data_IF_465607927832
#
_entry.id   IF_465607927832
#
_cell.length_a   1.000
_cell.length_b   1.000
_cell.length_c   1.000
_cell.angle_alpha   90.00
_cell.angle_beta   90.00
_cell.angle_gamma   90.00
#
_symmetry.space_group_name_H-M   'P 1'
#
loop_
_entity.id
_entity.type
_entity.pdbx_description
1 polymer ?
#
# COMPACT_ATOMS: atom_id res chain seq x y z
N UNK A 1 -1.02 11.44 -54.50
CA UNK A 1 0.74 11.10 -54.42
C UNK A 1 1.04 10.73 -52.83
N UNK A 2 0.59 9.23 -52.61
CA UNK A 2 1.59 8.27 -53.39
C UNK A 2 2.60 7.95 -54.12
N UNK A 3 3.05 6.95 -53.52
CA UNK A 3 5.15 6.99 -53.60
C UNK A 3 6.22 7.45 -53.15
N UNK A 4 6.70 7.05 -51.63
CA UNK A 4 7.97 7.15 -51.98
C UNK A 4 8.36 7.19 -50.20
N UNK A 5 8.51 5.55 -50.28
CA UNK A 5 9.40 5.15 -48.83
C UNK A 5 9.04 3.27 -48.09
N UNK A 6 9.47 2.87 -50.00
CA UNK A 6 9.89 1.52 -49.76
C UNK A 6 11.78 1.86 -49.34
N UNK A 7 11.56 0.85 -48.73
CA UNK A 7 12.93 0.42 -48.22
C UNK A 7 13.93 0.82 -46.56
N UNK A 8 13.09 0.69 -45.84
CA UNK A 8 13.83 -0.02 -44.20
C UNK A 8 14.29 -1.13 -44.03
N UNK A 9 15.25 -1.88 -44.74
CA UNK A 9 15.38 -3.06 -44.37
C UNK A 9 16.24 -2.99 -42.76
N UNK A 10 15.55 -4.04 -42.24
CA UNK A 10 16.26 -4.87 -41.10
C UNK A 10 17.97 -4.36 -41.00
N UNK A 11 18.95 -3.39 -40.25
CA UNK A 11 19.79 -3.78 -39.66
C UNK A 11 20.40 -4.16 -38.71
N UNK A 12 20.78 -4.72 -37.91
CA UNK A 12 21.10 -5.51 -36.72
C UNK A 12 21.47 -4.79 -35.64
N UNK A 13 21.59 -5.07 -34.07
CA UNK A 13 21.95 -4.12 -33.04
C UNK A 13 23.09 -2.85 -33.23
N UNK A 14 22.23 -1.85 -32.85
CA UNK A 14 23.21 -0.34 -32.74
C UNK A 14 22.25 -0.39 -31.63
N UNK A 15 23.25 -0.01 -30.83
CA UNK A 15 22.72 0.81 -28.94
C UNK A 15 22.01 1.96 -29.69
N UNK A 16 20.78 2.77 -29.39
CA UNK A 16 20.17 3.68 -29.65
C UNK A 16 20.97 4.50 -28.15
N UNK A 17 21.62 6.07 -28.85
CA UNK A 17 22.01 6.83 -27.42
C UNK A 17 21.09 7.73 -27.23
N UNK A 18 20.09 8.53 -25.97
CA UNK A 18 19.94 9.26 -25.88
C UNK A 18 20.81 10.42 -25.28
N UNK A 19 21.02 11.77 -26.13
CA UNK A 19 21.96 12.41 -25.26
C UNK A 19 20.62 13.89 -24.10
N UNK A 20 21.21 13.12 -22.77
CA UNK A 20 20.50 13.93 -21.81
C UNK A 20 21.06 15.78 -21.84
N UNK A 21 19.74 16.18 -21.59
CA UNK A 21 20.31 17.72 -21.85
C UNK A 21 20.92 18.46 -20.93
N UNK A 22 22.01 19.43 -20.54
CA UNK A 22 22.62 19.48 -19.27
C UNK A 22 21.94 20.94 -18.26
N UNK A 23 21.98 20.85 -17.31
CA UNK A 23 21.46 21.71 -16.44
C UNK A 23 22.82 22.96 -16.19
N UNK A 24 23.23 22.98 -16.28
CA UNK A 24 24.12 24.15 -16.81
C UNK A 24 25.54 24.42 -18.09
N UNK A 25 25.45 25.87 -18.25
CA UNK A 25 25.68 26.18 -19.68
C UNK A 25 26.63 26.02 -20.19
N UNK A 26 27.58 25.07 -19.79
CA UNK A 26 29.10 24.68 -20.35
C UNK A 26 29.68 23.24 -20.32
N UNK A 27 28.71 22.34 -19.69
CA UNK A 27 28.92 20.70 -19.37
C UNK A 27 28.45 19.84 -21.12
N UNK A 28 29.45 19.38 -22.12
CA UNK A 28 29.16 18.38 -22.72
C UNK A 28 28.45 17.12 -22.84
N UNK A 29 27.68 16.78 -23.03
CA UNK A 29 26.73 15.82 -22.87
C UNK A 29 27.16 14.08 -23.01
N UNK A 30 27.21 13.67 -22.07
CA UNK A 30 27.72 12.02 -21.63
C UNK A 30 26.95 11.06 -22.20
N UNK A 31 27.40 9.80 -23.11
CA UNK A 31 26.52 9.29 -23.21
C UNK A 31 25.97 8.11 -22.36
N UNK A 32 24.56 8.10 -21.76
CA UNK A 32 23.71 7.27 -20.96
C UNK A 32 23.79 5.58 -21.55
N UNK A 33 24.31 4.49 -20.80
CA UNK A 33 24.31 2.92 -21.95
C UNK A 33 22.51 2.97 -21.53
N UNK A 34 21.73 2.40 -22.80
CA UNK A 34 20.58 1.69 -22.42
C UNK A 34 20.60 0.42 -22.66
N UNK A 35 20.04 -0.13 -21.31
CA UNK A 35 20.24 -1.76 -21.17
C UNK A 35 19.60 -2.38 -22.83
N UNK A 36 20.22 -3.35 -22.64
CA UNK A 36 19.73 -4.28 -23.76
C UNK A 36 18.48 -5.09 -23.56
N UNK A 37 17.75 -5.64 -24.68
CA UNK A 37 16.55 -6.33 -24.72
C UNK A 37 16.84 -7.70 -23.57
N UNK A 38 17.90 -8.29 -23.87
CA UNK A 38 18.28 -9.41 -22.68
C UNK A 38 18.47 -9.21 -21.06
N UNK A 39 19.11 -7.86 -21.11
CA UNK A 39 19.58 -7.74 -19.57
C UNK A 39 18.41 -6.78 -19.15
N UNK A 40 17.58 -6.22 -19.65
CA UNK A 40 16.02 -5.52 -19.09
C UNK A 40 15.42 -6.99 -18.88
N UNK A 41 15.22 -8.05 -19.64
CA UNK A 41 14.41 -9.37 -19.23
C UNK A 41 15.65 -10.01 -17.39
N UNK A 42 16.39 -10.02 -17.63
CA UNK A 42 17.26 -10.11 -16.52
C UNK A 42 16.90 -9.70 -15.37
N UNK A 43 16.91 -8.05 -15.99
CA UNK A 43 16.52 -7.75 -14.21
C UNK A 43 15.18 -7.24 -14.04
N UNK A 44 14.07 -7.71 -14.84
CA UNK A 44 12.76 -8.00 -14.66
C UNK A 44 12.79 -9.38 -13.64
N UNK A 45 13.10 -10.18 -14.16
CA UNK A 45 13.41 -11.46 -13.75
C UNK A 45 14.05 -11.42 -12.14
N UNK A 46 14.89 -10.80 -11.85
CA UNK A 46 15.71 -10.60 -10.92
C UNK A 46 14.87 -9.33 -9.74
N UNK A 47 14.30 -8.69 -10.44
CA UNK A 47 13.40 -7.54 -9.63
C UNK A 47 12.29 -7.97 -9.00
N UNK A 48 11.91 -8.90 -10.06
CA UNK A 48 10.28 -10.00 -9.16
C UNK A 48 10.45 -10.57 -7.94
N UNK A 49 12.18 -11.14 -8.10
CA UNK A 49 12.79 -11.89 -6.66
C UNK A 49 13.29 -10.65 -5.68
N UNK A 50 13.70 -9.47 -5.81
CA UNK A 50 14.60 -8.31 -4.88
C UNK A 50 12.89 -7.85 -4.41
N UNK A 51 11.98 -7.67 -5.47
CA UNK A 51 10.71 -6.93 -4.74
C UNK A 51 9.94 -7.77 -3.59
N UNK A 52 10.40 -9.21 -3.85
CA UNK A 52 9.78 -10.34 -3.08
C UNK A 52 10.43 -10.20 -1.38
N UNK A 53 11.92 -9.98 -1.70
CA UNK A 53 12.88 -9.98 -0.37
C UNK A 53 12.99 -8.48 0.51
N UNK A 54 12.65 -7.25 -0.16
CA UNK A 54 12.19 -5.82 0.64
C UNK A 54 11.13 -6.10 0.76
N UNK A 55 9.94 -7.06 1.47
CA UNK A 55 8.82 -7.40 1.85
C UNK A 55 9.00 -7.95 3.04
N UNK A 56 10.16 -8.61 2.95
CA UNK A 56 9.78 -10.08 4.37
C UNK A 56 10.84 -9.46 5.51
N UNK A 57 10.80 -7.79 5.35
CA UNK A 57 11.60 -6.63 6.74
C UNK A 57 10.69 -5.65 7.04
N UNK A 58 9.53 -5.46 6.68
CA UNK A 58 9.07 -3.88 7.33
C UNK A 58 7.87 -3.74 7.99
N UNK A 59 8.00 -3.71 9.49
CA UNK A 59 7.09 -3.36 10.23
C UNK A 59 7.77 -2.11 11.03
N UNK A 60 8.57 -1.53 10.47
CA UNK A 60 9.32 0.28 10.94
C UNK A 60 8.81 1.24 9.41
N UNK A 61 7.80 2.16 9.53
CA UNK A 61 8.24 3.52 8.71
C UNK A 61 7.26 4.40 9.11
N UNK A 62 6.97 5.21 10.20
CA UNK A 62 6.38 6.36 10.15
C UNK A 62 6.72 7.48 11.15
N UNK A 63 7.78 8.00 10.97
CA UNK A 63 8.39 9.48 11.61
C UNK A 63 9.24 9.78 10.67
N UNK A 64 9.01 10.91 10.03
CA UNK A 64 10.32 11.95 9.61
C UNK A 64 9.49 13.27 10.16
N UNK A 65 9.75 13.92 11.24
CA UNK A 65 10.00 15.44 11.28
C UNK A 65 10.37 15.74 12.41
N UNK A 66 12.07 16.58 12.02
CA UNK A 66 12.40 17.07 13.35
C UNK A 66 13.50 16.96 14.45
N UNK A 67 14.71 16.38 14.10
CA UNK A 67 15.81 15.95 15.09
C UNK A 67 15.84 17.25 15.61
N UNK A 68 16.01 17.50 17.48
CA UNK A 68 16.50 18.34 18.01
C UNK A 68 17.72 17.61 18.84
N UNK A 69 18.65 18.59 18.35
CA UNK A 69 20.31 17.89 19.15
C UNK A 69 20.32 18.03 20.12
N UNK A 70 20.02 17.57 21.15
CA UNK A 70 20.14 17.86 22.07
C UNK A 70 20.12 15.97 22.92
N UNK A 71 19.90 15.06 22.35
CA UNK A 71 20.19 13.56 23.00
C UNK A 71 21.22 13.04 22.74
N UNK A 72 22.42 13.65 22.81
CA UNK A 72 23.80 13.11 23.06
C UNK A 72 24.11 12.60 24.30
N UNK A 73 23.68 11.72 25.01
CA UNK A 73 24.44 11.12 26.14
C UNK A 73 24.45 9.64 26.67
N UNK A 74 25.50 8.76 26.29
CA UNK A 74 25.77 7.68 26.72
C UNK A 74 24.55 6.79 27.57
N UNK A 75 23.73 6.11 26.58
CA UNK A 75 23.45 4.83 26.85
C UNK A 75 24.21 3.40 26.12
N UNK A 76 24.96 2.33 27.53
CA UNK A 76 25.45 1.49 27.17
C UNK A 76 25.02 0.41 25.78
N UNK A 77 25.67 0.64 24.90
CA UNK A 77 25.27 -0.53 23.58
C UNK A 77 25.43 -1.74 23.97
N UNK A 78 24.02 -2.09 24.09
CA UNK A 78 23.72 -3.70 24.32
C UNK A 78 23.40 -3.51 22.34
N UNK A 79 24.56 -4.59 22.27
CA UNK A 79 24.85 -5.05 20.77
C UNK A 79 23.41 -5.49 20.32
N UNK A 80 22.44 -4.68 19.79
CA UNK A 80 21.24 -4.76 18.88
C UNK A 80 21.41 -6.00 17.73
N UNK A 81 20.90 -7.14 18.21
CA UNK A 81 21.27 -8.36 17.01
C UNK A 81 21.03 -7.69 15.52
N UNK A 82 21.92 -7.80 14.51
CA UNK A 82 21.87 -7.67 13.16
C UNK A 82 20.73 -7.96 12.53
N UNK A 83 19.88 -8.61 12.79
CA UNK A 83 17.97 -8.46 12.29
C UNK A 83 17.23 -7.65 12.22
N UNK A 84 17.64 -6.61 13.20
CA UNK A 84 16.85 -5.18 12.70
C UNK A 84 17.05 -4.24 12.03
N UNK A 85 17.27 -4.85 10.36
CA UNK A 85 17.62 -3.96 9.46
C UNK A 85 16.64 -2.31 9.39
N UNK A 86 17.19 -1.23 9.36
CA UNK A 86 16.67 0.27 9.03
C UNK A 86 15.90 -0.23 7.72
N UNK A 87 14.67 0.80 7.37
CA UNK A 87 14.26 0.37 6.30
C UNK A 87 14.94 1.09 4.96
N UNK A 88 16.04 2.13 5.23
CA UNK A 88 16.98 2.39 4.55
C UNK A 88 18.01 1.23 3.84
N UNK A 89 18.25 0.09 4.79
CA UNK A 89 19.11 -1.37 4.04
C UNK A 89 18.39 -1.68 2.93
N UNK A 90 17.18 -1.73 2.77
CA UNK A 90 16.28 -2.40 1.60
C UNK A 90 15.34 -1.69 0.81
N UNK A 91 15.13 -0.42 1.13
CA UNK A 91 14.49 0.43 0.23
C UNK A 91 15.04 0.76 -0.61
N UNK A 92 14.97 1.27 -1.89
CA UNK A 92 15.72 2.00 -2.77
C UNK A 92 15.58 3.37 -2.60
N UNK A 93 16.67 4.56 -3.05
CA UNK A 93 17.11 5.67 -2.22
C UNK A 93 15.54 6.62 -2.27
N UNK A 94 15.19 7.48 -2.06
CA UNK A 94 14.72 8.50 -2.05
C UNK A 94 14.53 8.94 -3.24
N UNK A 95 13.05 8.87 -3.87
CA UNK A 95 12.91 10.07 -4.90
C UNK A 95 11.80 10.37 -5.42
N UNK A 96 11.44 11.34 -6.07
CA UNK A 96 10.31 12.42 -6.05
C UNK A 96 9.68 12.10 -7.41
N UNK A 97 8.33 12.64 -7.59
CA UNK A 97 7.28 11.83 -8.73
C UNK A 97 7.92 13.01 -10.24
N UNK A 98 8.25 12.27 -11.73
CA UNK A 98 8.10 13.16 -12.14
C UNK A 98 6.61 13.48 -12.73
N UNK A 99 5.53 13.38 -12.52
CA UNK A 99 4.79 13.84 -12.71
C UNK A 99 3.92 13.26 -11.76
N UNK A 100 2.69 14.53 -11.36
CA UNK A 100 1.54 14.91 -10.51
C UNK A 100 0.28 15.16 -10.91
N UNK A 101 -0.70 14.49 -10.90
CA UNK A 101 -1.91 15.13 -11.47
C UNK A 101 -3.19 14.96 -10.42
N UNK A 102 -4.17 15.56 -10.81
CA UNK A 102 -5.70 14.67 -10.05
C UNK A 102 -6.42 14.46 -11.24
N UNK A 103 -7.50 13.55 -11.01
CA UNK A 103 -8.68 12.64 -11.85
C UNK A 103 -9.76 12.74 -11.33
N UNK A 104 -10.55 13.75 -11.94
CA UNK A 104 -11.91 13.58 -12.39
C UNK A 104 -12.49 12.59 -12.32
N UNK A 105 -12.77 11.64 -11.14
CA UNK A 105 -13.52 10.01 -11.74
C UNK A 105 -14.63 10.29 -11.57
N UNK A 106 -15.15 11.18 -10.74
CA UNK A 106 -16.75 11.11 -10.71
C UNK A 106 -17.68 12.77 -10.56
N UNK A 107 -18.74 13.04 -10.39
CA UNK A 107 -19.52 14.75 -10.08
C UNK A 107 -18.97 15.00 -8.45
N UNK A 108 -18.41 13.83 -7.69
CA UNK A 108 -18.11 14.19 -6.47
C UNK A 108 -16.41 13.92 -6.03
N UNK A 109 -15.60 13.14 -6.98
CA UNK A 109 -14.71 12.72 -6.20
C UNK A 109 -13.80 13.11 -7.46
N UNK A 110 -12.31 14.19 -6.72
CA UNK A 110 -11.25 13.43 -7.25
C UNK A 110 -9.87 13.25 -6.80
N UNK A 111 -9.71 12.13 -7.42
CA UNK A 111 -8.06 11.96 -7.13
C UNK A 111 -6.85 12.31 -7.59
N UNK A 112 -6.06 12.27 -6.31
CA UNK A 112 -4.89 12.79 -6.32
C UNK A 112 -3.81 11.78 -6.97
N UNK A 113 -3.10 11.36 -7.67
CA UNK A 113 -1.76 10.51 -8.61
C UNK A 113 -0.60 11.27 -8.55
N UNK A 114 0.34 10.33 -8.75
CA UNK A 114 1.81 10.21 -8.99
C UNK A 114 2.36 8.94 -9.56
N UNK A 115 3.59 10.27 -10.09
CA UNK A 115 4.43 9.09 -11.63
C UNK A 115 5.79 9.09 -10.87
N UNK A 116 6.71 7.97 -10.38
CA UNK A 116 8.04 8.05 -9.98
C UNK A 116 8.66 7.30 -10.81
N UNK A 117 9.75 7.14 -10.74
CA UNK A 117 10.99 5.56 -11.49
C UNK A 117 11.16 6.21 -12.74
N UNK A 118 11.01 5.40 -13.93
CA UNK A 118 11.39 5.66 -15.15
C UNK A 118 9.81 5.45 -16.22
N UNK A 119 9.86 6.67 -16.82
CA UNK A 119 8.25 6.98 -17.38
C UNK A 119 7.93 5.83 -18.48
N UNK A 120 9.16 5.22 -18.87
CA UNK A 120 9.36 3.96 -20.06
C UNK A 120 9.21 2.97 -19.08
N UNK A 121 9.32 2.43 -17.96
CA UNK A 121 9.24 1.36 -17.07
C UNK A 121 8.20 0.32 -17.49
N UNK A 122 8.56 -0.57 -16.85
CA UNK A 122 7.37 -1.43 -16.83
C UNK A 122 6.19 -0.88 -15.65
N UNK A 123 4.83 -0.82 -15.85
CA UNK A 123 4.12 -0.20 -15.16
C UNK A 123 3.96 -1.14 -13.83
N UNK A 124 3.46 0.03 -12.49
CA UNK A 124 2.98 -0.41 -11.51
C UNK A 124 2.10 0.24 -10.51
N UNK A 125 1.09 -0.48 -10.21
CA UNK A 125 0.29 0.51 -9.48
C UNK A 125 0.51 0.05 -7.68
N UNK A 126 0.72 1.44 -7.52
CA UNK A 126 0.73 0.89 -5.82
C UNK A 126 -0.70 1.39 -5.04
N UNK A 127 -1.13 -0.04 -4.17
CA UNK A 127 -2.39 0.15 -3.24
C UNK A 127 -2.38 0.35 -2.27
N UNK A 128 -2.68 1.62 -1.78
CA UNK A 128 -2.45 1.83 -0.24
C UNK A 128 -3.28 1.22 0.71
N UNK A 129 -3.21 0.73 1.97
CA UNK A 129 -3.92 0.05 2.87
C UNK A 129 -4.92 1.18 3.69
N UNK A 130 -5.54 0.64 5.18
CA UNK A 130 -6.20 1.05 5.72
C UNK A 130 -7.03 0.37 5.77
N UNK A 131 -8.51 0.76 4.60
CA UNK A 131 -8.67 1.88 3.53
C UNK A 131 -8.87 3.14 4.70
N UNK A 132 -8.12 4.30 4.00
CA UNK A 132 -8.52 5.41 4.09
C UNK A 132 -7.18 6.37 4.59
N UNK A 133 -5.80 5.32 4.14
CA UNK A 133 -4.65 6.46 4.48
C UNK A 133 -3.77 7.11 3.87
N UNK A 134 -3.99 6.89 2.32
CA UNK A 134 -3.17 7.63 1.32
C UNK A 134 -1.73 6.78 0.87
N UNK A 135 -1.33 7.23 0.17
CA UNK A 135 0.37 7.10 0.11
C UNK A 135 1.35 7.76 0.58
N UNK A 136 2.44 7.03 1.03
CA UNK A 136 3.29 7.52 1.57
C UNK A 136 4.59 7.98 0.47
N UNK A 137 5.74 8.86 0.83
CA UNK A 137 6.78 8.77 0.28
C UNK A 137 7.53 7.69 -0.13
N UNK A 138 7.76 6.84 0.84
CA UNK A 138 8.24 5.33 1.41
C UNK A 138 7.94 4.27 -0.03
N UNK A 139 6.83 4.37 -0.07
CA UNK A 139 6.11 3.37 -1.58
C UNK A 139 6.80 4.03 -2.66
N UNK A 140 7.07 5.21 -2.87
CA UNK A 140 7.63 5.23 -3.91
C UNK A 140 9.11 4.32 -3.97
N UNK A 141 9.61 3.48 -3.14
CA UNK A 141 11.15 3.03 -2.52
C UNK A 141 10.94 1.80 -2.92
N UNK A 142 10.04 0.93 -3.03
CA UNK A 142 9.22 -0.46 -3.38
C UNK A 142 10.51 -1.08 -4.64
N UNK A 143 9.61 -0.33 -5.54
CA UNK A 143 10.70 -1.09 -6.98
C UNK A 143 11.74 -0.57 -7.22
N UNK A 144 12.56 -0.90 -8.52
CA UNK A 144 13.71 -0.36 -8.73
C UNK A 144 12.97 0.71 -9.96
N UNK A 145 13.53 2.18 -9.46
CA UNK A 145 13.38 3.10 -10.05
C UNK A 145 13.88 3.26 -11.24
N UNK A 146 14.60 2.44 -11.67
CA UNK A 146 15.81 2.40 -13.56
C UNK A 146 14.21 1.72 -14.43
N UNK A 147 13.75 1.23 -13.40
CA UNK A 147 13.33 -0.71 -14.43
C UNK A 147 11.71 -0.52 -14.28
N UNK A 148 11.02 0.67 -13.07
CA UNK A 148 9.11 0.75 -13.05
C UNK A 148 9.29 2.02 -13.31
N UNK A 149 7.91 2.38 -14.26
CA UNK A 149 7.25 3.26 -14.16
C UNK A 149 6.25 3.12 -12.75
N UNK A 150 6.18 3.54 -11.50
CA UNK A 150 5.60 3.59 -10.26
C UNK A 150 4.41 4.17 -10.55
N UNK A 151 3.42 3.86 -10.24
CA UNK A 151 2.27 4.84 -10.11
C UNK A 151 1.39 5.17 -8.39
N UNK A 152 1.37 6.13 -8.01
CA UNK A 152 0.55 6.37 -6.92
C UNK A 152 -0.77 6.86 -6.79
N UNK A 153 -1.45 6.32 -6.07
CA UNK A 153 -2.94 6.87 -6.23
C UNK A 153 -3.63 6.62 -4.80
N UNK A 154 -3.77 8.15 -4.44
CA UNK A 154 -4.65 8.49 -3.53
C UNK A 154 -5.99 8.00 -3.36
N UNK A 155 -6.27 6.88 -2.89
CA UNK A 155 -8.27 6.70 -2.99
C UNK A 155 -9.03 7.81 -2.37
N UNK A 156 -10.34 7.75 -2.95
CA UNK A 156 -11.40 8.34 -2.53
C UNK A 156 -11.58 9.00 -1.06
N UNK A 157 -11.98 9.80 -0.68
CA UNK A 157 -11.06 11.00 0.53
C UNK A 157 -9.97 10.43 1.28
N UNK A 158 -9.05 9.77 0.91
CA UNK A 158 -7.96 9.74 1.67
C UNK A 158 -6.94 10.70 1.06
N UNK A 159 -5.38 10.30 1.69
CA UNK A 159 -4.25 11.72 1.40
C UNK A 159 -4.64 12.63 0.61
N UNK A 160 -4.23 13.08 -0.75
CA UNK A 160 -4.31 14.38 -1.01
C UNK A 160 -5.60 14.23 -2.07
N UNK A 161 -6.53 13.43 -1.93
CA UNK A 161 -7.79 13.37 -2.85
C UNK A 161 -9.08 14.19 -1.97
N UNK A 162 -10.11 14.33 -2.93
CA UNK A 162 -10.96 14.99 -2.81
C UNK A 162 -12.60 14.70 -2.62
N UNK A 163 -13.12 14.64 -1.76
CA UNK A 163 -13.42 15.76 -1.20
C UNK A 163 -12.57 14.68 0.51
N UNK A 164 -12.22 15.27 0.71
CA UNK A 164 -11.60 15.00 2.38
C UNK A 164 -12.20 14.15 2.94
N UNK A 165 -11.90 12.54 3.79
CA UNK A 165 -12.82 11.81 4.67
C UNK A 165 -14.50 11.78 4.50
N UNK A 166 -14.53 11.69 2.73
CA UNK A 166 -15.67 11.39 2.42
C UNK A 166 -16.07 10.24 2.03
N UNK A 167 -17.65 9.79 2.44
CA UNK A 167 -18.10 8.40 2.59
C UNK A 167 -19.04 8.31 0.81
N UNK A 168 -19.53 9.36 0.32
CA UNK A 168 -20.30 9.51 -0.55
C UNK A 168 -19.67 8.75 -1.67
N UNK A 169 -20.47 7.81 -2.03
CA UNK A 169 -19.59 6.93 -3.22
C UNK A 169 -18.57 6.47 -3.11
N UNK A 170 -18.19 5.99 -1.78
CA UNK A 170 -17.06 5.47 -1.42
C UNK A 170 -16.98 3.85 -1.29
N UNK A 171 -16.96 2.96 -1.92
CA UNK A 171 -17.05 1.74 -1.76
C UNK A 171 -16.16 0.90 -2.81
N UNK A 172 -15.65 -0.21 -2.71
CA UNK A 172 -14.68 -1.32 -2.62
C UNK A 172 -14.94 -1.59 -4.61
N UNK A 173 -16.23 -1.21 -5.34
CA UNK A 173 -16.28 -1.29 -6.57
C UNK A 173 -16.09 0.19 -7.59
N UNK A 174 -16.52 1.25 -6.46
CA UNK A 174 -15.99 2.24 -7.04
C UNK A 174 -14.24 2.62 -7.59
N UNK A 175 -13.52 2.02 -5.89
CA UNK A 175 -12.32 2.22 -6.19
C UNK A 175 -11.14 1.43 -7.17
N UNK A 176 -12.38 0.30 -7.60
CA UNK A 176 -11.61 -0.98 -8.62
C UNK A 176 -12.03 -0.49 -9.97
N UNK A 177 -13.21 0.84 -10.20
CA UNK A 177 -13.16 1.41 -11.60
C UNK A 177 -12.59 2.68 -11.50
N UNK A 178 -11.73 3.67 -9.98
CA UNK A 178 -10.84 4.13 -10.69
C UNK A 178 -9.78 4.01 -10.61
N UNK A 179 -9.21 3.02 -10.46
CA UNK A 179 -8.14 2.33 -11.21
C UNK A 179 -8.33 2.28 -12.32
N UNK A 180 -8.93 1.91 -12.81
CA UNK A 180 -9.54 1.44 -14.47
C UNK A 180 -9.47 2.72 -15.34
N UNK A 181 -10.07 3.84 -14.30
CA UNK A 181 -9.99 5.33 -15.40
C UNK A 181 -8.64 5.87 -15.14
N UNK A 182 -7.84 5.42 -13.72
CA UNK A 182 -6.56 6.04 -13.99
C UNK A 182 -5.45 5.18 -14.91
N UNK A 183 -5.72 3.98 -14.88
CA UNK A 183 -4.94 2.79 -15.96
C UNK A 183 -5.00 3.77 -17.53
N UNK A 184 -6.34 3.97 -18.01
CA UNK A 184 -6.91 4.21 -19.30
C UNK A 184 -6.30 5.94 -19.45
N UNK A 185 -6.52 6.76 -18.74
CA UNK A 185 -5.77 8.33 -18.16
C UNK A 185 -4.32 8.29 -18.64
N UNK A 186 -3.65 7.09 -18.13
CA UNK A 186 -2.25 7.02 -18.04
C UNK A 186 -1.23 6.09 -19.21
N UNK A 187 -2.92 6.21 -20.42
CA UNK A 187 -2.39 5.18 -21.48
C UNK A 187 -1.64 4.11 -21.39
N UNK A 188 -2.03 3.20 -19.92
CA UNK A 188 -1.07 1.61 -19.56
C UNK A 188 -2.26 0.70 -19.81
N UNK A 189 -1.75 -0.03 -20.69
CA UNK A 189 -2.51 -1.28 -21.13
C UNK A 189 -2.92 -2.26 -20.09
N UNK A 190 -1.54 -2.62 -19.56
CA UNK A 190 -1.58 -3.46 -18.25
C UNK A 190 -0.49 -3.14 -17.27
N UNK A 191 -0.80 -3.80 -16.16
CA UNK A 191 0.15 -3.37 -14.89
C UNK A 191 0.53 -4.53 -13.87
N UNK A 192 1.53 -4.66 -13.21
CA UNK A 192 1.81 -5.07 -11.79
C UNK A 192 0.42 -4.20 -10.49
N UNK A 193 0.11 -4.88 -9.88
CA UNK A 193 -0.61 -4.64 -8.85
C UNK A 193 0.59 -4.98 -7.60
N UNK A 194 0.72 -3.70 -6.71
CA UNK A 194 1.66 -3.96 -5.39
C UNK A 194 0.19 -3.30 -4.37
N UNK A 195 -0.43 -4.47 -3.02
CA UNK A 195 -0.79 -4.20 -2.21
C UNK A 195 -0.31 -4.60 -1.21
N UNK A 196 -0.96 -3.77 0.30
CA UNK A 196 -0.87 -4.74 1.58
C UNK A 196 -1.91 -4.22 2.30
N UNK A 197 -2.39 -4.86 3.35
CA UNK A 197 -3.53 -4.58 4.48
C UNK A 197 -4.76 -4.51 3.52
N UNK A 198 -5.45 -3.89 3.51
CA UNK A 198 -6.47 -3.52 2.66
C UNK A 198 -6.22 -3.48 1.42
N UNK A 199 -5.23 -2.96 0.80
CA UNK A 199 -4.42 -2.63 -0.32
C UNK A 199 -4.21 -4.04 -1.08
N UNK A 200 -4.28 -5.30 -0.74
CA UNK A 200 -4.17 -6.36 -0.48
C UNK A 200 -5.86 -6.77 -1.16
N UNK A 201 -6.70 -6.32 -0.07
CA UNK A 201 -8.40 -6.73 -0.50
C UNK A 201 -8.51 -5.94 -1.85
N UNK A 202 -8.20 -5.10 -2.29
CA UNK A 202 -8.73 -3.88 -3.35
C UNK A 202 -7.52 -4.41 -4.47
N UNK A 203 -6.65 -4.51 -4.31
CA UNK A 203 -5.74 -5.54 -5.19
C UNK A 203 -6.60 -6.89 -5.67
N UNK A 204 -7.00 -7.75 -5.39
CA UNK A 204 -7.72 -9.06 -5.25
C UNK A 204 -8.90 -8.41 -6.16
N UNK A 205 -9.97 -7.44 -5.39
CA UNK A 205 -10.70 -7.30 -5.67
C UNK A 205 -10.63 -6.58 -7.31
N UNK A 206 -9.57 -5.48 -7.13
CA UNK A 206 -9.59 -5.38 -9.25
C UNK A 206 -9.10 -6.61 -10.09
N UNK A 207 -8.34 -7.40 -9.43
CA UNK A 207 -7.65 -8.55 -10.35
C UNK A 207 -8.93 -9.40 -10.83
N UNK A 208 -9.83 -9.72 -9.77
CA UNK A 208 -10.93 -10.54 -9.75
C UNK A 208 -11.52 -9.86 -10.94
N UNK A 209 -11.89 -8.37 -11.01
CA UNK A 209 -12.80 -7.87 -12.03
C UNK A 209 -12.21 -7.78 -13.33
N UNK A 210 -11.05 -7.85 -13.09
CA UNK A 210 -10.34 -6.53 -14.40
C UNK A 210 -8.76 -8.21 -14.61
N UNK A 211 -8.78 -9.42 -14.71
CA UNK A 211 -8.01 -10.20 -14.72
C UNK A 211 -6.70 -10.35 -15.88
N UNK A 212 -7.31 -9.34 -17.19
CA UNK A 212 -6.50 -9.44 -18.15
C UNK A 212 -5.47 -8.26 -18.26
N UNK A 213 -5.74 -7.18 -16.96
CA UNK A 213 -5.52 -6.14 -16.97
C UNK A 213 -3.89 -6.12 -15.79
N UNK A 214 -4.06 -7.33 -15.36
CA UNK A 214 -2.93 -7.64 -14.20
C UNK A 214 -1.48 -8.19 -15.05
N UNK A 215 -0.09 -7.67 -14.39
CA UNK A 215 0.49 -8.60 -15.28
C UNK A 215 1.15 -9.50 -13.91
N UNK A 216 1.06 -9.21 -12.37
CA UNK A 216 1.23 -9.89 -11.63
C UNK A 216 1.00 -9.43 -10.58
N UNK A 217 0.61 -10.08 -9.22
CA UNK A 217 0.29 -9.60 -7.92
C UNK A 217 1.36 -9.37 -7.16
N UNK A 218 1.71 -8.50 -6.15
CA UNK A 218 2.49 -8.77 -4.97
C UNK A 218 1.81 -7.99 -3.55
N UNK A 219 1.53 -9.40 -3.06
CA UNK A 219 0.31 -9.02 -1.69
C UNK A 219 1.02 -9.27 -0.58
N UNK A 220 0.86 -8.11 0.73
CA UNK A 220 1.22 -8.06 2.05
C UNK A 220 0.18 -8.13 2.40
N UNK A 221 0.23 -8.67 3.87
CA UNK A 221 -0.35 -8.69 4.97
C UNK A 221 -2.38 -9.01 4.52
N UNK A 222 -2.25 -10.40 4.19
CA UNK A 222 -3.70 -10.79 3.38
C UNK A 222 -4.91 -10.42 4.02
N UNK A 223 -5.45 -9.67 4.12
CA UNK A 223 -6.83 -9.18 4.57
C UNK A 223 -8.53 -9.42 3.54
N UNK A 224 -9.02 -10.39 3.91
CA UNK A 224 -10.14 -10.62 3.36
C UNK A 224 -11.48 -9.90 4.04
N UNK A 225 -11.32 -9.24 4.73
CA UNK A 225 -12.70 -8.36 5.23
C UNK A 225 -13.84 -9.08 5.77
N UNK A 226 -13.05 -10.26 5.72
CA UNK A 226 -14.44 -11.74 7.09
C UNK A 226 -14.96 -11.29 8.21
N UNK A 227 -15.82 -11.48 8.32
CA UNK A 227 -16.35 -11.08 10.05
C UNK A 227 -15.30 -11.46 11.07
N UNK A 228 -15.28 -12.88 10.42
CA UNK A 228 -14.00 -13.64 11.61
C UNK A 228 -12.46 -12.46 12.05
N UNK A 229 -11.76 -11.76 10.84
CA UNK A 229 -11.16 -11.33 10.76
C UNK A 229 -11.20 -9.78 11.35
N UNK A 230 -12.03 -9.10 11.19
CA UNK A 230 -13.19 -7.78 11.72
C UNK A 230 -13.59 -8.03 13.28
N UNK A 231 -13.84 -9.40 13.67
CA UNK A 231 -14.17 -9.17 14.85
C UNK A 231 -12.59 -10.08 16.01
N UNK A 232 -11.88 -10.21 15.35
CA UNK A 232 -10.53 -10.53 16.05
C UNK A 232 -10.11 -9.65 16.51
N UNK A 233 -9.92 -8.39 15.34
CA UNK A 233 -8.87 -7.01 15.75
C UNK A 233 -10.15 -6.44 16.37
N UNK A 234 -10.75 -5.70 16.07
CA UNK A 234 -11.93 -4.40 16.75
C UNK A 234 -12.77 -5.61 17.53
N UNK A 235 -13.08 -6.52 18.29
CA UNK A 235 -14.03 -6.86 19.27
C UNK A 235 -13.79 -8.16 20.44
N UNK A 236 -12.77 -8.92 20.04
CA UNK A 236 -12.25 -9.87 20.66
C UNK A 236 -11.14 -11.12 20.04
N UNK A 237 -10.17 -10.61 20.58
CA UNK A 237 -8.92 -11.39 19.59
C UNK A 237 -7.48 -10.59 20.48
N UNK A 238 -7.57 -9.46 19.16
CA UNK A 238 -6.05 -8.59 19.42
C UNK A 238 -5.98 -8.40 20.97
N UNK A 239 -7.08 -8.25 21.61
CA UNK A 239 -7.14 -7.49 22.76
C UNK A 239 -6.51 -8.30 23.77
N UNK A 240 -6.20 -9.50 23.91
CA UNK A 240 -5.70 -10.24 24.92
C UNK A 240 -4.23 -10.33 24.43
N UNK A 241 -3.57 -9.55 23.35
CA UNK A 241 -2.02 -9.11 22.96
C UNK A 241 -2.10 -8.45 23.44
N UNK A 242 -2.83 -7.03 22.87
CA UNK A 242 -2.43 -6.38 23.76
C UNK A 242 -3.50 -5.38 24.86
N UNK A 243 -3.58 -5.71 25.95
CA UNK A 243 -4.64 -5.60 27.08
C UNK A 243 -4.87 -3.70 26.81
N UNK A 244 -3.40 -3.43 27.47
CA UNK A 244 -2.72 -1.81 27.79
C UNK A 244 -3.55 -1.35 26.23
N UNK A 245 -3.57 -1.39 25.77
CA UNK A 245 -3.33 -0.73 24.43
C UNK A 245 -5.19 -0.21 23.95
N UNK A 246 -5.19 -1.78 24.27
CA UNK A 246 -6.75 -2.05 23.75
C UNK A 246 -7.81 -1.20 25.13
N UNK A 247 -7.68 -0.58 26.05
CA UNK A 247 -8.13 0.08 27.35
C UNK A 247 -8.85 1.27 26.83
N UNK A 248 -7.96 2.41 25.97
CA UNK A 248 -8.35 3.60 25.00
C UNK A 248 -9.15 3.17 24.25
N UNK A 249 -8.97 2.03 23.29
CA UNK A 249 -10.25 2.12 22.25
C UNK A 249 -11.16 1.39 23.00
N UNK A 250 -11.20 0.99 23.70
CA UNK A 250 -12.89 0.12 24.40
C UNK A 250 -13.23 1.54 25.17
N UNK A 251 -12.56 2.05 26.23
CA UNK A 251 -13.06 3.08 27.08
C UNK A 251 -13.91 4.17 26.17
N UNK A 252 -13.06 4.53 25.06
CA UNK A 252 -13.96 5.48 23.81
C UNK A 252 -15.50 5.53 23.35
N UNK A 253 -15.91 3.84 24.27
CA UNK A 253 -16.97 3.76 24.07
C UNK A 253 -17.93 3.13 25.12
N UNK A 254 -19.26 3.63 25.49
CA UNK A 254 -19.65 3.27 26.55
C UNK A 254 -20.18 1.94 26.74
N UNK A 255 -20.20 1.64 28.35
CA UNK A 255 -20.09 0.16 28.44
C UNK A 255 -21.38 -0.18 27.38
N UNK A 256 -22.81 -0.20 27.58
CA UNK A 256 -24.11 -0.28 26.91
C UNK A 256 -23.39 -0.37 25.57
N UNK A 257 -22.67 0.02 24.78
CA UNK A 257 -22.59 -0.16 23.77
C UNK A 257 -21.59 -0.91 23.03
N UNK A 258 -20.53 -2.09 24.14
CA UNK A 258 -19.36 -2.49 23.69
C UNK A 258 -19.47 -3.84 23.16
N UNK A 259 -20.91 -4.05 22.95
CA UNK A 259 -21.47 -5.58 22.08
C UNK A 259 -20.98 -5.25 20.58
N UNK A 260 -21.09 -4.37 20.46
CA UNK A 260 -20.31 -4.18 18.72
C UNK A 260 -19.55 -2.99 18.62
N UNK A 261 -18.16 -3.32 18.55
CA UNK A 261 -17.69 -1.68 18.97
C UNK A 261 -17.38 -0.93 17.68
N UNK A 262 -17.88 -2.08 16.00
CA UNK A 262 -17.40 -1.25 14.54
C UNK A 262 -18.88 -0.47 14.83
N UNK A 263 -19.91 -1.12 15.10
CA UNK A 263 -21.21 0.04 14.99
C UNK A 263 -21.19 0.93 15.81
N UNK A 264 -20.92 0.83 17.11
CA UNK A 264 -20.67 1.74 18.09
C UNK A 264 -20.13 3.35 17.95
N UNK A 265 -18.16 2.84 17.41
CA UNK A 265 -17.44 4.03 16.78
C UNK A 265 -18.19 4.32 15.23
N UNK A 266 -19.29 3.44 14.16
CA UNK A 266 -19.28 4.26 13.37
C UNK A 266 -20.57 4.93 13.62
N UNK A 267 -21.72 5.10 14.58
CA UNK A 267 -21.98 6.08 14.77
C UNK A 267 -21.20 7.41 15.31
N UNK A 268 -20.17 7.11 15.98
CA UNK A 268 -19.25 8.79 16.39
C UNK A 268 -19.32 9.35 15.29
N UNK A 269 -18.28 8.01 14.51
CA UNK A 269 -17.48 8.66 13.46
C UNK A 269 -18.01 9.00 12.10
N UNK A 270 -19.82 9.26 12.12
CA UNK A 270 -20.48 9.55 11.14
C UNK A 270 -21.33 10.47 11.98
N UNK A 271 -21.21 11.23 13.05
CA UNK A 271 -22.01 12.54 13.58
C UNK A 271 -20.79 13.71 13.02
N UNK A 272 -21.81 14.50 13.02
CA UNK A 272 -21.62 15.75 12.48
C UNK A 272 -20.86 16.82 13.19
N UNK A 273 -21.21 16.27 14.53
CA UNK A 273 -20.30 16.84 15.93
C UNK A 273 -18.59 16.51 15.85
N UNK A 274 -17.85 17.45 15.41
CA UNK A 274 -15.96 16.91 15.21
C UNK A 274 -15.94 16.76 16.97
N UNK A 275 -16.46 17.26 18.10
CA UNK A 275 -15.99 16.85 19.15
C UNK A 275 -16.65 15.35 19.43
N UNK A 276 -17.34 14.89 18.84
CA UNK A 276 -17.51 13.37 19.09
C UNK A 276 -16.85 12.74 18.15
N UNK A 277 -16.92 13.35 16.99
CA UNK A 277 -16.15 12.47 15.78
C UNK A 277 -14.77 12.16 16.07
N UNK A 278 -13.98 13.13 16.26
CA UNK A 278 -12.47 13.18 16.59
C UNK A 278 -11.80 12.64 17.19
N UNK A 279 -12.70 12.86 18.33
CA UNK A 279 -11.79 11.68 19.25
C UNK A 279 -11.88 10.13 19.45
N UNK A 280 -13.27 9.74 18.67
CA UNK A 280 -13.58 8.63 18.33
C UNK A 280 -12.45 8.02 17.12
N UNK A 281 -12.26 8.62 16.00
CA UNK A 281 -11.15 8.82 15.17
C UNK A 281 -9.46 8.77 15.48
N UNK A 282 -9.18 9.12 16.62
CA UNK A 282 -8.23 9.19 17.01
C UNK A 282 -7.87 7.64 18.23
N UNK A 283 -9.26 7.17 18.89
CA UNK A 283 -8.96 6.03 19.76
C UNK A 283 -8.77 4.97 18.69
N UNK A 284 -9.90 4.78 17.45
CA UNK A 284 -9.64 4.05 16.54
C UNK A 284 -8.18 3.90 15.93
N UNK A 285 -7.45 5.01 15.32
CA UNK A 285 -6.37 5.10 14.71
C UNK A 285 -5.14 5.12 15.73
N UNK A 286 -5.61 4.99 16.71
CA UNK A 286 -4.10 4.88 17.65
C UNK A 286 -3.80 3.32 17.79
N UNK A 287 -5.52 2.79 18.00
CA UNK A 287 -5.53 1.59 18.46
C UNK A 287 -4.57 0.61 17.28
N UNK A 288 -4.75 0.63 15.86
CA UNK A 288 -4.03 0.58 14.85
C UNK A 288 -2.52 0.45 15.03
N UNK A 289 -2.15 2.17 15.04
CA UNK A 289 -0.53 2.84 14.70
C UNK A 289 0.18 1.56 15.68
N UNK A 290 -0.38 1.30 16.97
CA UNK A 290 0.14 1.21 18.05
C UNK A 290 0.17 -0.35 18.23
N UNK A 291 -0.55 -1.27 17.10
CA UNK A 291 -0.11 -2.57 17.08
C UNK A 291 0.14 -3.46 16.14
N UNK A 292 0.15 -2.45 14.85
CA UNK A 292 0.63 -2.59 13.60
C UNK A 292 2.22 -3.06 13.32
N UNK A 293 2.95 -2.70 14.52
CA UNK A 293 4.05 -3.31 14.61
C UNK A 293 4.50 -4.63 15.99
N UNK A 294 5.61 -5.46 15.55
CA UNK A 294 5.88 -6.58 16.11
C UNK A 294 6.76 -5.90 17.74
N UNK A 295 7.68 -5.04 17.41
CA UNK A 295 8.18 -3.61 18.16
C UNK A 295 7.58 -2.59 18.36
N UNK A 296 6.50 -1.95 18.85
CA UNK A 296 5.97 -0.99 18.76
C UNK A 296 7.02 0.53 18.42
N UNK A 297 7.17 1.46 17.71
CA UNK A 297 7.92 2.32 17.83
C UNK A 297 7.63 3.33 18.75
N UNK A 298 8.90 3.81 19.99
CA UNK A 298 8.89 4.69 20.56
C UNK A 298 7.81 5.81 20.47
N UNK A 299 7.96 6.51 19.35
CA UNK A 299 6.80 7.90 19.37
C UNK A 299 5.14 7.67 18.48
N UNK A 300 5.01 6.29 19.06
CA UNK A 300 3.36 5.84 18.55
C UNK A 300 2.53 7.22 19.38
N UNK A 301 2.89 7.43 20.09
CA UNK A 301 1.62 8.62 20.72
C UNK A 301 1.47 10.33 20.11
N UNK A 302 2.20 10.72 19.19
CA UNK A 302 2.50 11.68 18.81
C UNK A 302 1.62 12.49 18.30
N UNK A 303 0.63 13.78 19.24
CA UNK A 303 -0.81 14.18 18.73
C UNK A 303 -0.65 15.54 17.98
N UNK A 304 -0.31 15.41 16.84
CA UNK A 304 -0.46 16.90 15.96
C UNK A 304 -1.62 17.29 15.05
N UNK A 305 -1.69 18.12 14.78
CA UNK A 305 -2.84 18.08 13.83
C UNK A 305 -2.96 17.85 13.02
N UNK A 306 -1.93 17.71 12.08
CA UNK A 306 -2.15 16.77 10.57
C UNK A 306 -2.38 15.06 11.22
N UNK A 307 -2.17 14.52 12.33
CA UNK A 307 -2.24 13.16 12.99
C UNK A 307 -3.99 13.18 13.11
N UNK A 308 -4.83 14.50 13.95
CA UNK A 308 -6.26 14.42 13.52
C UNK A 308 -6.93 14.28 12.29
N UNK A 309 -6.41 14.80 11.32
CA UNK A 309 -7.05 15.74 9.63
C UNK A 309 -6.92 13.46 9.34
N UNK A 310 -5.61 13.30 9.34
CA UNK A 310 -5.15 11.90 9.26
C UNK A 310 -6.23 10.87 9.87
N UNK A 311 -6.03 10.77 11.06
CA UNK A 311 -7.18 10.01 11.99
C UNK A 311 -8.69 10.19 10.96
N UNK A 312 -9.17 11.23 11.11
CA UNK A 312 -10.50 11.26 10.77
C UNK A 312 -10.87 10.82 9.34
N UNK A 313 -9.95 10.85 8.26
CA UNK A 313 -9.66 10.10 6.90
C UNK A 313 -9.90 8.96 7.22
N UNK A 314 -8.68 8.41 7.92
CA UNK A 314 -8.47 7.28 8.03
C UNK A 314 -9.59 6.31 8.68
N UNK A 315 -9.69 6.98 10.25
CA UNK A 315 -10.98 6.04 10.89
C UNK A 315 -12.54 5.74 10.34
N UNK A 316 -12.99 7.23 9.69
CA UNK A 316 -14.34 7.24 9.13
C UNK A 316 -14.14 6.19 8.14
N UNK A 317 -13.36 6.18 7.23
CA UNK A 317 -13.39 5.39 5.87
C UNK A 317 -13.09 3.87 6.24
N UNK A 318 -12.16 3.71 7.15
CA UNK A 318 -12.01 2.32 7.68
C UNK A 318 -13.41 1.39 8.27
N UNK A 319 -13.68 2.37 9.24
CA UNK A 319 -15.09 2.01 9.56
C UNK A 319 -16.06 1.77 8.99
N UNK A 320 -16.12 2.66 7.77
CA UNK A 320 -17.55 2.79 6.80
C UNK A 320 -17.32 1.17 6.08
N UNK A 321 -16.13 0.88 5.73
CA UNK A 321 -15.67 -0.43 5.00
C UNK A 321 -16.34 -1.77 5.39
N UNK A 322 -15.75 -1.56 7.14
CA UNK A 322 -15.54 -2.39 7.92
C UNK A 322 -17.86 -3.20 7.84
N UNK A 323 -18.22 -1.39 8.39
CA UNK A 323 -19.75 -2.02 8.64
C UNK A 323 -21.01 -2.79 7.78
N UNK A 324 -19.96 -2.06 6.26
CA UNK A 324 -20.24 -2.63 5.16
C UNK A 324 -19.90 -3.66 4.60
N UNK A 325 -19.00 -4.54 5.49
CA UNK A 325 -18.66 -6.40 5.22
C UNK A 325 -17.90 -5.59 3.46
N UNK A 326 -17.02 -4.80 3.48
CA UNK A 326 -16.37 -4.07 2.15
C UNK A 326 -17.21 -4.53 0.92
N UNK A 327 -17.93 -4.14 1.34
CA UNK A 327 -19.35 -4.48 -0.44
C UNK A 327 -19.18 -5.25 -0.83
N UNK A 328 -18.85 -6.29 0.02
CA UNK A 328 -18.89 -7.70 -1.04
C UNK A 328 -20.42 -8.17 -0.70
N UNK A 329 -20.56 -9.29 -1.54
CA UNK A 329 -22.07 -9.71 -1.36
C UNK A 329 -22.35 -10.78 -0.42
N UNK A 330 -20.84 -10.98 -0.12
CA UNK A 330 -20.87 -12.47 0.98
C UNK A 330 -19.45 -12.34 1.50
N UNK A 331 -19.36 -13.12 2.85
CA UNK A 331 -17.99 -13.23 3.56
C UNK A 331 -16.95 -13.80 3.37
N UNK A 332 -17.20 -14.81 1.98
CA UNK A 332 -16.25 -15.53 1.27
C UNK A 332 -15.97 -14.78 0.08
N UNK A 333 -16.38 -13.89 -0.31
CA UNK A 333 -16.47 -13.37 -2.34
C UNK A 333 -15.05 -13.55 -2.46
N UNK A 334 -14.14 -13.28 -1.73
CA UNK A 334 -12.80 -13.03 -2.22
C UNK A 334 -11.96 -14.40 -2.68
N UNK A 335 -12.33 -15.06 -1.53
CA UNK A 335 -11.99 -16.60 -1.67
C UNK A 335 -13.09 -18.02 -2.97
N UNK A 336 -13.60 -17.48 -2.77
CA UNK A 336 -14.75 -17.84 -4.28
C UNK A 336 -14.35 -17.41 -5.26
N UNK A 337 -13.80 -16.23 -5.64
CA UNK A 337 -13.88 -15.50 -6.58
C UNK A 337 -12.17 -15.79 -7.16
N UNK A 338 -11.06 -15.88 -6.13
CA UNK A 338 -9.45 -16.61 -6.64
C UNK A 338 -9.41 -17.48 -7.50
N UNK A 339 -10.45 -18.21 -8.08
CA UNK A 339 -9.95 -19.02 -9.55
C UNK A 339 -9.79 -18.32 -10.29
N UNK A 340 -10.68 -16.79 -10.96
CA UNK A 340 -10.31 -15.97 -11.45
C UNK A 340 -9.12 -15.24 -11.91
N UNK A 341 -8.03 -15.47 -11.23
CA UNK A 341 -6.89 -14.71 -11.14
C UNK A 341 -5.72 -16.13 -10.82
N UNK A 342 -5.94 -17.27 -10.53
CA UNK A 342 -5.40 -18.13 -10.32
C UNK A 342 -4.00 -17.92 -11.53
N UNK A 343 -4.11 -17.75 -12.81
CA UNK A 343 -3.61 -17.66 -13.47
C UNK A 343 -2.19 -16.72 -13.70
N UNK A 344 -2.40 -15.42 -12.75
CA UNK A 344 -1.41 -14.45 -12.79
C UNK A 344 -1.04 -15.17 -11.55
N UNK A 345 0.79 -14.90 -12.07
CA UNK A 345 2.06 -14.45 -11.21
C UNK A 345 1.40 -14.06 -9.85
N UNK A 346 1.81 -14.84 -8.72
CA UNK A 346 1.29 -14.15 -7.18
C UNK A 346 2.54 -14.52 -6.39
N UNK A 347 2.93 -13.25 -5.84
CA UNK A 347 3.56 -13.38 -4.06
C UNK A 347 2.93 -12.74 -3.27
N UNK A 348 2.99 -13.98 -2.00
CA UNK A 348 2.64 -13.41 -1.11
C UNK A 348 3.45 -13.09 0.39
N UNK A 349 3.17 -11.78 0.93
CA UNK A 349 4.08 -12.07 1.69
C UNK A 349 3.48 -11.74 3.17
N UNK A 350 3.18 -12.53 4.43
CA UNK A 350 3.10 -12.64 5.63
C UNK A 350 4.01 -12.59 6.72
N UNK A 351 3.75 -11.52 7.80
CA UNK A 351 4.61 -11.47 8.73
C UNK A 351 3.95 -12.81 10.03
N UNK A 352 4.68 -13.54 10.78
CA UNK A 352 4.13 -14.66 11.30
C UNK A 352 3.18 -13.78 13.01
N UNK A 353 3.49 -12.83 13.16
CA UNK A 353 2.99 -12.42 14.39
C UNK A 353 2.11 -10.87 13.62
N UNK A 354 2.05 -10.70 12.50
CA UNK A 354 0.74 -10.03 12.13
C UNK A 354 -0.97 -10.24 12.67
N UNK A 355 -0.66 -8.69 13.50
CA UNK A 355 -2.00 -8.92 14.84
C UNK A 355 -3.09 -8.31 14.16
N UNK A 356 -2.86 -7.45 13.05
CA UNK A 356 -3.92 -6.54 12.44
C UNK A 356 -4.89 -7.11 11.34
N UNK A 357 -3.83 -8.37 10.69
CA UNK A 357 -4.54 -9.31 9.75
C UNK A 357 -3.89 -10.66 9.94
N UNK A 358 -4.99 -11.34 10.98
CA UNK A 358 -4.68 -12.54 10.82
C UNK A 358 -4.28 -13.44 9.84
N UNK A 359 -3.34 -14.11 10.31
CA UNK A 359 -3.26 -15.67 8.75
C UNK A 359 -4.37 -16.53 9.55
N UNK A 360 -6.02 -16.50 9.30
CA UNK A 360 -6.56 -17.05 9.23
C UNK A 360 -7.08 -17.58 7.79
N UNK A 361 -6.59 -18.69 7.36
CA UNK A 361 -6.64 -19.55 5.98
C UNK A 361 -6.33 -18.42 4.60
N UNK A 362 -5.22 -18.38 4.62
CA UNK A 362 -4.69 -17.60 3.71
C UNK A 362 -4.92 -18.34 2.47
N UNK A 363 -5.63 -17.00 1.14
CA UNK A 363 -6.08 -17.54 0.05
C UNK A 363 -4.94 -18.87 -0.41
N UNK A 364 -3.68 -18.83 -0.24
CA UNK A 364 -3.00 -19.89 -0.32
C UNK A 364 -3.12 -21.33 -0.74
N UNK A 365 -3.60 -21.35 0.38
CA UNK A 365 -4.68 -23.10 0.41
C UNK A 365 -5.79 -23.52 -0.79
N UNK A 366 -6.66 -22.10 -1.01
CA UNK A 366 -7.45 -22.34 -2.17
C UNK A 366 -6.73 -22.39 -3.70
N UNK A 367 -5.51 -21.43 -3.66
CA UNK A 367 -5.16 -20.69 -5.04
C UNK A 367 -3.86 -21.50 -5.75
N UNK A 368 -3.29 -22.64 -5.11
CA UNK A 368 -2.04 -23.38 -5.23
C UNK A 368 -1.03 -22.07 -5.86
N UNK A 369 -1.25 -21.07 -5.23
CA UNK A 369 0.35 -20.37 -5.72
C UNK A 369 1.31 -20.67 -5.16
N UNK A 370 2.25 -20.10 -6.00
CA UNK A 370 3.56 -20.59 -5.25
C UNK A 370 4.04 -19.29 -4.24
N UNK A 371 3.26 -20.00 -2.79
CA UNK A 371 3.69 -19.81 -1.70
C UNK A 371 5.29 -19.66 -1.62
N UNK A 372 5.95 -18.71 -2.27
CA UNK A 372 7.58 -18.89 -2.52
C UNK A 372 8.17 -18.48 -1.23
N UNK A 373 7.42 -18.12 -0.17
CA UNK A 373 7.48 -17.68 1.21
C UNK A 373 6.26 -17.53 2.26
N UNK A 374 6.31 -18.95 2.85
CA UNK A 374 5.40 -18.55 4.03
C UNK A 374 7.16 -18.07 4.86
N UNK A 375 7.79 -16.83 4.89
CA UNK A 375 8.62 -16.73 6.00
C UNK A 375 7.53 -16.53 7.01
N UNK A 376 8.27 -17.76 8.17
CA UNK A 376 8.64 -17.48 9.78
C UNK A 376 9.54 -16.38 9.49
N UNK A 377 9.10 -15.22 9.38
CA UNK A 377 10.44 -14.41 9.77
C UNK A 377 10.61 -14.09 11.28
N UNK A 378 10.91 -15.45 12.14
CA UNK A 378 11.75 -16.30 12.46
C UNK A 378 12.52 -16.83 12.18
N UNK A 379 12.72 -17.22 10.56
CA UNK A 379 13.93 -17.25 9.64
C UNK A 379 15.09 -16.26 9.76
N UNK A 380 15.73 -15.77 11.08
CA UNK A 380 17.16 -15.19 11.76
C UNK A 380 17.35 -16.18 13.39
N UNK A 381 16.58 -16.63 13.52
CA UNK A 381 17.36 -17.64 14.80
C UNK A 381 17.94 -19.07 14.63
N UNK A 382 19.03 -18.74 13.92
CA UNK A 382 20.22 -19.91 13.96
C UNK A 382 21.44 -19.10 13.59
#
# INVERSE_FOLDING_TARGET
>A
MLSKLSSLRRAGGKTLQLLALPTSKNARPRPVNVPTKNEREQARRAAVALSAVALTSLAVSYSTSASSEAAKKKENQIDQPHYLSTPEEFLYPAIQPFNTGTLQVSPVHELYYEECGNPYGKPVIMVHGGPGAGCSASMRRYHDPRVYRIILLDQRGSGRSKPHASLEDNTTWHLVEDMEKLRRHLGIDKWQVFGGSWGSTLSISYAVTHPTRVTELVLRGIFHLRKLEIDFYYQHGANFIYPDRWEAYRDAIPEEERGDFVKAYHKRLTSDDPKVRIPAALAWTTWEKTTSNLIPPSDAADKSMDEAKFAEAFARIENHYFVNKGFFPNDEFLNENAYKIRHIPTVIVQGRYENVVVMVHCIARVCNFDVTRVTDTTLFAR
#
